data_IF_532490689256
#
_entry.id   IF_532490689256
#
_cell.length_a   1.000
_cell.length_b   1.000
_cell.length_c   1.000
_cell.angle_alpha   90.00
_cell.angle_beta   90.00
_cell.angle_gamma   90.00
#
_symmetry.space_group_name_H-M   'P 1'
#
loop_
_entity.id
_entity.type
_entity.pdbx_description
1 polymer ?
#
# COMPACT_ATOMS: atom_id res chain seq x y z
N UNK A 1 -1.06 21.30 -15.96
CA UNK A 1 -0.78 21.42 -14.44
C UNK A 1 -0.81 19.47 -14.51
N UNK A 2 0.26 18.86 -13.56
CA UNK A 2 0.21 17.57 -13.53
C UNK A 2 -0.75 16.92 -13.18
N UNK A 3 -1.53 15.79 -13.91
CA UNK A 3 -3.15 15.23 -13.13
C UNK A 3 -2.44 14.02 -12.88
N UNK A 4 -2.61 13.83 -11.44
CA UNK A 4 -2.41 13.24 -10.13
C UNK A 4 -4.02 11.85 -10.20
N UNK A 5 -3.82 10.40 -10.26
CA UNK A 5 -4.66 9.08 -10.27
C UNK A 5 -4.35 8.75 -8.88
N UNK A 6 -5.52 8.20 -7.59
CA UNK A 6 -4.91 7.30 -7.02
C UNK A 6 -5.88 5.94 -7.11
N UNK A 7 -5.10 4.91 -7.43
CA UNK A 7 -6.05 3.84 -7.72
C UNK A 7 -5.59 2.89 -6.56
N UNK A 8 -7.09 2.10 -5.83
CA UNK A 8 -6.55 1.56 -4.79
C UNK A 8 -7.80 -0.03 -4.83
N UNK A 9 -6.50 -0.86 -3.78
CA UNK A 9 -7.43 -1.78 -3.72
C UNK A 9 -7.27 -1.83 -2.22
N UNK A 10 -8.63 -2.37 -1.17
CA UNK A 10 -9.11 -2.45 -0.08
C UNK A 10 -9.77 -3.61 0.54
N UNK A 11 -9.42 -4.80 0.66
CA UNK A 11 -9.96 -5.88 1.25
C UNK A 11 -10.67 -5.43 2.64
N UNK A 12 -10.08 -4.89 3.32
CA UNK A 12 -10.83 -4.37 5.06
C UNK A 12 -10.36 -3.18 5.16
N UNK A 13 -10.56 -1.70 4.34
CA UNK A 13 -10.72 -0.73 4.65
C UNK A 13 -9.34 0.17 4.80
N UNK A 14 -8.12 -0.12 5.15
CA UNK A 14 -7.05 0.98 4.92
C UNK A 14 -6.72 1.28 4.46
N UNK A 15 -6.10 0.73 3.26
CA UNK A 15 -5.83 1.26 1.93
C UNK A 15 -6.86 1.91 1.10
N UNK A 16 -7.81 2.32 1.39
CA UNK A 16 -9.23 3.28 1.11
C UNK A 16 -9.23 4.37 1.22
N UNK A 17 -9.22 4.49 3.12
CA UNK A 17 -8.80 5.18 4.06
C UNK A 17 -7.92 6.12 3.81
N UNK A 18 -6.77 5.44 3.54
CA UNK A 18 -5.41 6.42 2.93
C UNK A 18 -5.52 6.80 1.61
N UNK A 19 -6.37 6.14 0.70
CA UNK A 19 -6.46 6.58 -0.54
C UNK A 19 -7.59 7.82 -0.74
N UNK A 20 -8.37 7.99 0.19
CA UNK A 20 -9.50 9.05 0.80
C UNK A 20 -8.69 10.56 1.16
N UNK A 21 -7.85 10.10 2.18
CA UNK A 21 -6.84 11.55 2.52
C UNK A 21 -5.34 11.73 1.50
N UNK A 22 -5.14 10.80 0.64
CA UNK A 22 -4.77 11.60 -0.67
C UNK A 22 -5.50 12.05 -1.31
N UNK A 23 -6.56 11.88 -1.94
CA UNK A 23 -7.56 12.21 -2.72
C UNK A 23 -7.58 13.94 -2.04
N UNK A 24 -7.78 14.01 -1.06
CA UNK A 24 -8.21 15.06 -0.26
C UNK A 24 -7.06 16.27 -0.21
N UNK A 25 -5.86 15.87 0.17
CA UNK A 25 -4.78 16.00 0.36
C UNK A 25 -3.78 16.78 -1.05
N UNK A 26 -4.27 15.84 -2.02
CA UNK A 26 -3.90 16.19 -4.06
C UNK A 26 -5.07 16.92 -4.94
N UNK A 27 -6.22 17.13 -3.93
CA UNK A 27 -7.19 17.14 -4.72
C UNK A 27 -7.21 16.68 -5.93
N UNK A 28 -7.08 15.43 -5.94
CA UNK A 28 -7.23 14.33 -7.22
C UNK A 28 -8.25 13.57 -7.27
N UNK A 29 -8.19 12.89 -8.54
CA UNK A 29 -9.24 11.39 -8.43
C UNK A 29 -8.55 10.63 -8.18
N UNK A 30 -9.48 9.48 -7.50
CA UNK A 30 -9.59 8.09 -6.79
C UNK A 30 -10.44 7.60 -7.16
N UNK A 31 -10.05 6.27 -7.38
CA UNK A 31 -10.86 4.76 -7.96
C UNK A 31 -10.52 3.35 -7.18
N UNK A 32 -11.03 2.70 -6.68
CA UNK A 32 -11.28 1.54 -6.48
C UNK A 32 -10.94 1.13 -7.90
N UNK A 33 -9.91 -0.27 -7.69
CA UNK A 33 -8.75 -0.24 -9.34
C UNK A 33 -10.09 -0.59 -10.26
N UNK A 34 -10.89 -2.02 -9.52
CA UNK A 34 -11.68 -2.73 -10.03
C UNK A 34 -13.09 -1.83 -10.95
N UNK A 35 -13.11 -0.46 -10.83
CA UNK A 35 -14.03 0.42 -11.12
C UNK A 35 -13.61 1.25 -11.85
N UNK A 36 -12.37 1.57 -12.13
CA UNK A 36 -11.57 2.58 -12.84
C UNK A 36 -11.05 2.12 -15.05
N UNK A 37 -11.94 3.08 -15.71
CA UNK A 37 -11.57 3.09 -17.16
C UNK A 37 -10.59 3.13 -17.16
N UNK A 38 -9.84 2.26 -17.70
CA UNK A 38 -8.00 2.09 -17.87
C UNK A 38 -7.65 2.85 -19.32
N UNK A 39 -8.85 3.21 -20.15
CA UNK A 39 -8.55 4.26 -21.18
C UNK A 39 -8.35 5.33 -20.49
N UNK A 40 -9.30 5.69 -19.51
CA UNK A 40 -8.94 7.18 -18.86
C UNK A 40 -7.81 7.89 -18.38
N UNK A 41 -6.36 6.40 -18.49
CA UNK A 41 -5.39 6.35 -17.90
C UNK A 41 -4.43 7.50 -18.36
N UNK A 42 -4.75 8.01 -19.54
CA UNK A 42 -4.48 8.80 -20.68
C UNK A 42 -4.25 10.15 -20.02
N UNK A 43 -5.56 10.56 -19.75
CA UNK A 43 -5.22 11.69 -18.37
C UNK A 43 -4.33 12.14 -17.81
N UNK A 44 -3.56 10.90 -17.08
CA UNK A 44 -2.68 11.60 -15.96
C UNK A 44 -1.48 11.09 -16.27
N UNK A 45 -0.96 12.09 -15.14
CA UNK A 45 0.59 11.62 -15.56
C UNK A 45 1.59 11.08 -14.18
N UNK A 46 0.55 11.15 -13.48
CA UNK A 46 1.30 10.07 -12.14
C UNK A 46 -0.20 8.83 -11.36
N UNK A 47 0.27 8.05 -11.37
CA UNK A 47 -0.73 7.29 -10.58
C UNK A 47 0.35 6.54 -9.47
N UNK A 48 -0.81 6.74 -8.15
CA UNK A 48 -0.56 6.29 -7.13
C UNK A 48 -1.03 4.99 -6.91
N UNK A 49 -0.80 3.75 -7.06
CA UNK A 49 -1.22 2.81 -6.50
C UNK A 49 -1.31 2.09 -5.06
N UNK A 50 -2.38 2.63 -4.43
CA UNK A 50 -2.57 1.95 -3.13
C UNK A 50 -3.26 0.70 -2.25
N UNK A 51 -2.45 -0.30 -1.94
CA UNK A 51 -2.86 -1.51 -1.41
C UNK A 51 -2.52 -1.94 0.04
N UNK A 52 -3.65 -2.54 0.27
CA UNK A 52 -3.64 -3.68 1.22
C UNK A 52 -2.40 -4.80 1.33
N UNK A 53 -0.99 -5.21 2.23
CA UNK A 53 -0.36 -6.08 2.63
C UNK A 53 -1.18 -7.46 2.73
N UNK A 54 -0.78 -8.43 2.29
CA UNK A 54 -1.40 -9.54 2.70
C UNK A 54 -0.71 -10.75 2.72
N UNK A 55 -0.18 -11.52 2.86
CA UNK A 55 0.88 -12.72 2.92
C UNK A 55 1.73 -12.08 1.98
N UNK A 56 2.01 -10.78 2.79
CA UNK A 56 3.69 -9.70 1.81
C UNK A 56 3.51 -9.87 0.54
N UNK A 57 2.16 -9.66 0.29
CA UNK A 57 2.04 -9.11 -1.56
C UNK A 57 1.20 -7.99 -1.01
N UNK A 58 1.76 -6.71 -2.11
CA UNK A 58 0.30 -6.02 -2.04
C UNK A 58 -0.25 -5.67 -3.11
N UNK A 59 -1.44 -5.60 -2.22
CA UNK A 59 -2.67 -6.07 -3.33
C UNK A 59 -3.43 -5.63 -5.08
N UNK A 60 -2.53 -4.42 -4.98
CA UNK A 60 -2.63 -4.03 -5.67
C UNK A 60 -1.66 -3.81 -7.05
N UNK A 61 -0.52 -4.69 -6.70
CA UNK A 61 0.80 -5.23 -7.84
C UNK A 61 -0.12 -6.15 -8.95
N UNK A 62 -0.72 -6.59 -8.54
CA UNK A 62 -1.14 -7.49 -9.54
C UNK A 62 -1.88 -7.17 -10.64
N UNK A 63 -2.89 -5.80 -10.50
CA UNK A 63 -3.45 -5.19 -11.47
C UNK A 63 -2.01 -3.96 -12.08
N UNK A 64 -1.26 -3.45 -11.25
CA UNK A 64 -0.21 -2.49 -11.56
C UNK A 64 0.61 -3.91 -13.06
N UNK A 65 1.26 -5.25 -13.13
CA UNK A 65 1.67 -6.09 -13.69
C UNK A 65 0.70 -5.66 -14.85
N UNK A 66 -0.57 -6.52 -14.83
CA UNK A 66 -1.46 -6.53 -15.54
C UNK A 66 -1.59 -5.17 -16.73
N UNK A 67 -1.45 -4.14 -16.16
CA UNK A 67 -1.47 -3.13 -17.02
C UNK A 67 -0.10 -1.70 -17.13
N UNK A 68 0.59 -3.01 -17.30
CA UNK A 68 2.12 -2.28 -17.30
C UNK A 68 2.63 -1.06 -18.70
N UNK A 69 2.10 -1.85 -19.78
CA UNK A 69 1.78 -1.31 -21.10
C UNK A 69 1.31 0.09 -20.96
N UNK A 70 0.03 0.06 -20.30
CA UNK A 70 -0.70 1.52 -20.53
C UNK A 70 -0.08 2.28 -19.12
N UNK A 71 0.63 2.07 -18.04
CA UNK A 71 1.37 2.56 -17.44
C UNK A 71 2.89 3.31 -17.68
N UNK A 72 3.25 2.72 -19.13
CA UNK A 72 4.80 2.88 -19.37
C UNK A 72 5.64 4.15 -19.42
N UNK A 73 4.30 5.19 -20.11
CA UNK A 73 5.03 6.67 -19.96
C UNK A 73 4.15 7.57 -18.86
N UNK A 74 3.73 6.83 -17.54
CA UNK A 74 2.91 7.52 -16.06
C UNK A 74 4.63 7.73 -15.14
N UNK A 75 4.40 7.90 -14.55
CA UNK A 75 4.86 8.42 -13.01
C UNK A 75 4.20 7.57 -12.05
N UNK A 76 5.18 6.60 -11.15
CA UNK A 76 4.01 5.92 -10.69
C UNK A 76 4.75 5.62 -8.90
N UNK A 77 3.77 5.77 -8.10
CA UNK A 77 3.63 5.37 -6.84
C UNK A 77 3.53 3.99 -5.98
N UNK A 78 4.02 3.17 -5.53
CA UNK A 78 3.27 2.20 -4.55
C UNK A 78 2.97 2.66 -2.94
N UNK A 79 1.84 2.63 -2.48
CA UNK A 79 1.50 2.80 -1.36
C UNK A 79 1.35 1.39 -1.04
N UNK A 80 2.23 0.96 0.20
CA UNK A 80 1.15 -0.40 0.66
C UNK A 80 1.27 0.02 2.23
N UNK A 81 0.03 -0.13 2.07
CA UNK A 81 -1.18 -0.14 3.64
C UNK A 81 -1.09 -1.82 4.54
N UNK A 82 -0.08 -1.67 5.43
CA UNK A 82 -0.20 -3.28 6.72
C UNK A 82 -0.14 -3.17 8.19
N UNK A 83 -0.90 -3.96 8.68
CA UNK A 83 -0.61 -3.85 10.28
C UNK A 83 -0.03 -3.86 11.07
N UNK A 84 1.46 -4.26 10.72
CA UNK A 84 2.29 -3.59 11.22
C UNK A 84 3.41 -2.79 11.76
N UNK A 85 3.95 -2.17 12.72
CA UNK A 85 4.43 -1.04 12.58
C UNK A 85 5.30 -0.86 11.60
N UNK A 86 6.04 0.33 11.42
CA UNK A 86 7.34 0.83 10.17
C UNK A 86 8.26 -0.27 10.69
N UNK A 87 8.58 -0.76 9.63
CA UNK A 87 10.14 -1.11 9.70
C UNK A 87 10.92 -1.17 8.15
N UNK A 88 12.16 -0.79 8.33
CA UNK A 88 12.88 -0.42 7.12
C UNK A 88 13.16 -1.37 6.02
N UNK A 89 13.95 -2.46 6.87
CA UNK A 89 14.08 -4.01 6.38
C UNK A 89 12.59 -4.65 5.85
N UNK A 90 12.00 -4.91 6.33
CA UNK A 90 9.99 -5.16 5.78
C UNK A 90 9.96 -4.45 4.33
N UNK A 91 10.01 -3.03 4.54
CA UNK A 91 9.27 -1.96 3.23
C UNK A 91 10.26 -2.14 2.27
N UNK A 92 11.95 -2.82 2.39
CA UNK A 92 12.35 -3.10 1.30
C UNK A 92 12.59 -4.64 0.52
N UNK A 93 11.68 -5.54 1.24
CA UNK A 93 12.02 -6.74 1.03
C UNK A 93 10.18 -6.76 0.54
N UNK A 94 9.90 -5.87 0.77
CA UNK A 94 8.21 -5.90 0.68
C UNK A 94 8.45 -5.29 -1.08
N UNK A 95 9.14 -4.58 -1.09
CA UNK A 95 9.48 -3.57 -2.89
C UNK A 95 10.00 -4.75 -3.42
N UNK A 96 11.22 -4.98 -3.06
CA UNK A 96 12.01 -6.20 -4.17
C UNK A 96 10.94 -7.89 -4.63
N UNK A 97 10.23 -8.01 -3.32
CA UNK A 97 9.07 -8.93 -3.64
C UNK A 97 8.01 -8.60 -4.68
N UNK A 98 7.51 -7.30 -4.97
CA UNK A 98 6.34 -6.79 -5.44
C UNK A 98 6.88 -6.37 -6.89
N UNK A 99 8.44 -5.76 -6.98
CA UNK A 99 8.66 -5.19 -8.05
C UNK A 99 9.59 -5.87 -8.81
N UNK A 100 10.17 -6.87 -8.58
CA UNK A 100 11.64 -7.63 -8.75
C UNK A 100 11.47 -7.57 -10.61
N UNK A 101 10.02 -7.96 -11.15
CA UNK A 101 9.94 -8.33 -12.22
C UNK A 101 9.31 -7.22 -13.11
N UNK A 102 9.54 -5.84 -12.29
CA UNK A 102 8.99 -4.99 -13.60
C UNK A 102 9.89 -4.06 -14.28
N UNK A 103 11.17 -4.33 -13.82
CA UNK A 103 12.49 -3.83 -14.81
C UNK A 103 12.46 -2.05 -14.67
N UNK A 104 11.68 -1.48 -13.68
CA UNK A 104 11.53 0.10 -13.27
C UNK A 104 11.62 0.19 -11.56
N UNK A 105 12.33 1.08 -11.27
CA UNK A 105 12.10 1.49 -10.10
C UNK A 105 10.98 2.43 -9.81
N UNK A 106 10.28 1.70 -8.65
CA UNK A 106 9.31 2.12 -8.07
C UNK A 106 9.42 2.56 -6.83
N UNK A 107 8.84 4.03 -6.69
CA UNK A 107 8.94 4.13 -5.25
C UNK A 107 7.87 3.60 -4.42
N UNK A 108 8.58 3.72 -3.38
CA UNK A 108 7.04 2.47 -2.09
C UNK A 108 7.35 3.75 -0.96
N UNK A 109 6.24 3.68 -0.43
CA UNK A 109 5.77 4.63 0.48
C UNK A 109 4.94 3.41 1.50
N UNK A 110 5.09 3.78 2.79
CA UNK A 110 4.36 2.49 4.14
C UNK A 110 2.93 3.43 5.09
N UNK A 111 2.07 2.81 4.88
CA UNK A 111 1.13 3.67 6.08
C UNK A 111 1.05 2.26 6.94
N UNK A 112 0.63 2.63 8.29
CA UNK A 112 0.02 1.46 9.19
C UNK A 112 -1.42 1.65 9.48
N UNK A 113 -1.82 -0.27 8.99
CA UNK A 113 -3.07 -0.33 8.77
C UNK A 113 -4.25 -0.42 10.16
N UNK A 114 -5.08 -1.46 9.84
CA UNK A 114 -6.05 -1.83 10.66
C UNK A 114 -5.75 -3.39 10.71
N UNK A 115 -5.87 -3.37 11.75
CA UNK A 115 -5.95 -5.68 11.98
C UNK A 115 -7.36 -5.70 12.76
N UNK A 116 -8.23 -6.28 12.38
CA UNK A 116 -9.57 -6.73 12.91
C UNK A 116 -10.06 -8.28 12.76
N UNK A 117 -9.65 -8.77 13.19
CA UNK A 117 -10.11 -10.25 13.42
C UNK A 117 -11.63 -10.53 12.68
N UNK A 118 -12.51 -9.99 13.44
CA UNK A 118 -13.83 -9.98 13.10
C UNK A 118 -14.82 -9.73 11.57
N UNK A 119 -13.99 -8.79 11.07
CA UNK A 119 -13.61 -8.20 10.20
C UNK A 119 -13.29 -9.45 8.82
N UNK A 120 -12.64 -9.92 9.29
CA UNK A 120 -11.35 -10.86 8.50
C UNK A 120 -12.64 -12.09 7.57
N UNK A 121 -12.19 -12.23 6.42
CA UNK A 121 -12.66 -13.52 6.11
C UNK A 121 -12.12 -14.53 7.04
N UNK A 122 -12.70 -15.94 7.14
CA UNK A 122 -12.77 -17.81 7.56
C UNK A 122 -11.48 -18.09 7.04
N UNK A 123 -11.06 -17.80 5.91
CA UNK A 123 -9.79 -17.82 5.61
C UNK A 123 -8.60 -16.89 5.88
N UNK A 124 -8.59 -16.21 6.05
CA UNK A 124 -7.42 -14.90 6.79
C UNK A 124 -7.13 -14.99 8.02
N UNK A 125 -8.65 -15.14 8.69
CA UNK A 125 -8.51 -15.49 9.66
C UNK A 125 -7.91 -16.91 10.47
N UNK A 126 -8.36 -17.73 9.49
CA UNK A 126 -7.19 -19.07 10.05
C UNK A 126 -5.55 -19.14 9.64
N UNK A 127 -5.43 -18.58 8.45
CA UNK A 127 -4.12 -17.70 8.34
C UNK A 127 -3.08 -16.99 9.73
N UNK A 128 -3.86 -16.41 10.01
CA UNK A 128 -3.53 -15.26 11.40
C UNK A 128 -3.35 -16.55 12.51
N UNK A 129 -3.83 -17.06 12.63
CA UNK A 129 -4.09 -18.51 13.66
C UNK A 129 -2.89 -19.17 13.35
N UNK A 130 -2.86 -19.93 11.90
CA UNK A 130 -1.61 -21.04 12.06
C UNK A 130 -0.97 -20.17 12.02
N UNK A 131 -0.11 -18.90 11.48
CA UNK A 131 0.99 -17.72 11.95
C UNK A 131 1.19 -18.12 13.24
N UNK A 132 0.24 -17.38 14.26
CA UNK A 132 0.82 -17.41 15.71
C UNK A 132 0.80 -18.68 16.12
N UNK A 133 0.34 -19.81 15.94
CA UNK A 133 1.06 -21.37 16.21
C UNK A 133 2.37 -21.52 15.72
N UNK A 134 2.61 -21.17 14.26
CA UNK A 134 4.05 -20.72 13.87
C UNK A 134 4.79 -20.72 14.97
N UNK A 135 4.44 -19.36 15.16
CA UNK A 135 5.44 -18.11 16.14
C UNK A 135 5.57 -18.89 17.24
N UNK A 136 4.45 -19.68 17.81
CA UNK A 136 4.55 -20.12 19.28
C UNK A 136 6.04 -21.29 19.39
N UNK A 137 6.58 -21.74 18.09
CA UNK A 137 7.61 -22.65 18.10
C UNK A 137 8.62 -22.10 17.92
N UNK A 138 9.28 -20.69 18.29
CA UNK A 138 10.42 -19.73 17.97
C UNK A 138 10.65 -19.07 19.22
N UNK A 139 11.71 -18.91 19.54
CA UNK A 139 12.00 -18.56 20.91
C UNK A 139 11.59 -16.47 21.16
N UNK A 140 11.48 -16.11 21.75
CA UNK A 140 10.34 -14.38 21.90
C UNK A 140 11.80 -13.80 21.42
N UNK A 141 13.17 -14.25 21.41
CA UNK A 141 14.29 -13.36 21.23
C UNK A 141 14.48 -13.12 19.39
N UNK A 142 14.15 -14.40 19.03
CA UNK A 142 14.00 -14.41 17.52
C UNK A 142 12.93 -13.60 16.65
N UNK A 143 12.15 -12.82 17.61
CA UNK A 143 10.80 -12.26 17.11
C UNK A 143 11.60 -10.58 16.59
N UNK A 144 11.22 -10.72 15.07
CA UNK A 144 11.00 -9.35 14.56
C UNK A 144 9.59 -8.84 15.24
N UNK A 145 9.56 -7.98 15.06
CA UNK A 145 8.85 -6.10 15.73
C UNK A 145 7.63 -6.75 15.18
N UNK A 146 6.97 -6.90 14.02
CA UNK A 146 5.73 -7.43 13.80
C UNK A 146 5.12 -9.09 14.50
N UNK A 147 5.94 -10.23 14.80
CA UNK A 147 6.04 -11.08 15.12
C UNK A 147 4.86 -10.69 16.77
N UNK A 148 6.29 -9.75 17.12
CA UNK A 148 5.91 -10.17 18.28
C UNK A 148 4.10 -9.24 18.78
N UNK A 149 4.20 -8.42 17.89
CA UNK A 149 3.20 -7.90 17.95
C UNK A 149 1.77 -8.59 17.85
N UNK A 150 1.76 -9.36 16.67
CA UNK A 150 1.21 -10.18 16.32
C UNK A 150 0.52 -11.52 17.41
N UNK A 151 1.90 -11.53 18.08
CA UNK A 151 1.94 -12.92 18.91
C UNK A 151 1.25 -12.52 20.43
N UNK A 152 1.25 -11.19 20.49
CA UNK A 152 0.67 -10.51 21.71
C UNK A 152 -0.50 -10.11 21.52
N UNK A 153 -1.04 -9.90 19.98
CA UNK A 153 -2.79 -9.33 19.93
C UNK A 153 -3.70 -10.44 20.21
N UNK A 154 -4.55 -9.63 21.01
CA UNK A 154 -5.74 -10.40 21.97
C UNK A 154 -6.97 -10.90 21.23
N UNK A 155 -6.73 -10.50 19.93
CA UNK A 155 -8.22 -10.76 19.29
C UNK A 155 -9.02 -8.96 18.94
N UNK A 156 -8.98 -8.06 19.73
CA UNK A 156 -9.33 -7.01 19.85
C UNK A 156 -8.90 -6.29 18.41
N UNK A 157 -10.25 -5.54 17.86
CA UNK A 157 -9.77 -4.99 16.60
C UNK A 157 -8.96 -3.61 16.98
N UNK A 158 -8.33 -2.82 16.18
CA UNK A 158 -7.58 -2.08 16.29
C UNK A 158 -7.33 -1.17 14.65
N UNK A 159 -7.19 -0.23 14.44
CA UNK A 159 -7.28 1.30 13.39
C UNK A 159 -6.06 2.00 13.90
N UNK A 160 -4.69 1.70 13.38
CA UNK A 160 -3.81 2.48 13.37
C UNK A 160 -3.46 3.29 12.29
N UNK A 161 -4.35 3.79 11.35
CA UNK A 161 -4.37 4.44 10.42
C UNK A 161 -4.35 5.77 10.79
N UNK A 162 -3.34 6.43 10.27
CA UNK A 162 -2.94 8.04 10.27
C UNK A 162 -2.30 8.90 9.58
N UNK A 163 -2.93 10.10 9.09
CA UNK A 163 -2.44 10.60 7.87
C UNK A 163 -0.77 11.44 8.02
N UNK A 164 -0.31 10.92 8.97
CA UNK A 164 1.16 11.22 8.70
C UNK A 164 1.99 9.99 8.19
N UNK A 165 1.99 9.14 7.77
CA UNK A 165 1.87 8.18 6.75
C UNK A 165 1.95 8.50 6.03
N UNK A 166 1.50 9.66 5.09
CA UNK A 166 1.03 10.33 4.15
C UNK A 166 2.14 11.39 3.71
N UNK A 167 3.05 12.00 4.45
CA UNK A 167 3.86 13.20 4.77
C UNK A 167 4.99 13.13 3.70
N UNK A 168 5.72 12.14 3.47
CA UNK A 168 6.88 11.60 2.31
C UNK A 168 6.11 11.33 0.63
N UNK A 169 5.23 10.59 0.94
CA UNK A 169 4.28 10.46 -0.19
C UNK A 169 3.94 11.96 -0.71
N UNK A 170 3.19 12.86 0.14
CA UNK A 170 2.58 13.57 -0.36
C UNK A 170 3.74 14.93 -1.02
N UNK A 171 4.91 15.06 -0.16
CA UNK A 171 6.19 15.77 -0.96
C UNK A 171 6.79 15.30 -1.90
N UNK A 172 6.63 13.91 -2.06
CA UNK A 172 7.42 13.47 -3.14
C UNK A 172 6.20 13.69 -4.59
N UNK A 173 5.26 13.57 -4.50
CA UNK A 173 3.67 13.83 -5.40
C UNK A 173 3.98 15.72 -5.54
N UNK A 174 4.22 15.94 -4.68
CA UNK A 174 4.07 17.74 -4.75
C UNK A 174 5.31 18.12 -5.99
N UNK A 175 6.57 17.86 -5.72
CA UNK A 175 7.61 17.86 -5.91
C UNK A 175 7.61 17.27 -7.13
N UNK A 176 7.18 16.21 -8.01
CA UNK A 176 6.93 16.14 -9.44
C UNK A 176 5.87 16.36 -9.83
N UNK A 177 4.89 17.22 -9.32
CA UNK A 177 3.74 18.14 -10.25
C UNK A 177 4.42 19.36 -10.17
N UNK A 178 5.18 19.79 -9.36
CA UNK A 178 6.22 21.17 -9.64
C UNK A 178 7.25 21.31 -10.79
N UNK A 179 7.95 20.17 -10.75
CA UNK A 179 8.86 19.83 -11.72
C UNK A 179 8.41 20.35 -13.34
N UNK A 180 7.16 20.04 -13.34
CA UNK A 180 6.46 20.06 -15.18
C UNK A 180 6.53 21.76 -15.08
N UNK A 181 6.38 22.69 -14.46
CA UNK A 181 6.24 24.52 -14.61
C UNK A 181 7.39 24.89 -15.19
N UNK A 182 8.69 24.30 -14.72
CA UNK A 182 10.20 25.13 -14.89
C UNK A 182 10.63 25.00 -16.43
N UNK A 183 9.50 24.31 -17.54
CA UNK A 183 10.34 24.27 -19.09
C UNK A 183 8.84 24.91 -19.68
N UNK A 184 8.50 26.17 -19.21
CA UNK A 184 7.80 26.82 -20.17
C UNK A 184 8.05 28.44 -19.71
#
# INVERSE_FOLDING_TARGET
MKQTVVLYKSKYGAAKKYAGWIQEALSCDAYQVGEFQWEAITKYDLVILAGGIYAGGISIVKDLKKHLTALADKELILFAAGASPFDQKMLEELKLRNTETLHREIPIFYGRGAFDEEKMTVIDRMLCRMLKKSLSKKEPKDFEPWMKELFEWDGKGCDWTDPKYLEELLAYTKAFESAGKDNR
#
